data_IF_705461258116
#
_entry.id   IF_705461258116
#
_cell.length_a   1.000
_cell.length_b   1.000
_cell.length_c   1.000
_cell.angle_alpha   90.00
_cell.angle_beta   90.00
_cell.angle_gamma   90.00
#
_symmetry.space_group_name_H-M   'P 1'
#
loop_
_entity.id
_entity.type
_entity.pdbx_description
1 polymer ?
#
# COMPACT_ATOMS: atom_id res chain seq x y z
N UNK A 1 13.84 -12.52 9.90
CA UNK A 1 12.86 -11.76 8.73
C UNK A 1 12.49 -10.48 10.06
N UNK A 2 12.78 -9.23 9.20
CA UNK A 2 11.97 -8.60 10.48
C UNK A 2 10.13 -7.99 10.20
N UNK A 3 9.98 -7.13 11.32
CA UNK A 3 8.51 -7.19 11.46
C UNK A 3 7.98 -6.14 10.41
N UNK A 4 8.57 -5.18 9.43
CA UNK A 4 8.29 -4.42 8.00
C UNK A 4 7.96 -5.59 7.06
N UNK A 5 8.84 -6.57 6.71
CA UNK A 5 9.14 -7.14 5.77
C UNK A 5 7.59 -8.16 5.79
N UNK A 6 7.33 -8.83 7.23
CA UNK A 6 6.52 -9.73 7.38
C UNK A 6 5.14 -9.03 6.99
N UNK A 7 5.02 -8.26 7.25
CA UNK A 7 4.30 -7.24 7.11
C UNK A 7 3.78 -6.92 5.43
N UNK A 8 4.81 -6.34 4.96
CA UNK A 8 4.60 -6.40 3.50
C UNK A 8 4.14 -7.88 2.28
N UNK A 9 4.90 -8.82 3.23
CA UNK A 9 4.53 -10.13 2.84
C UNK A 9 2.79 -10.05 3.09
N UNK A 10 2.20 -10.01 4.30
CA UNK A 10 1.16 -10.51 4.74
C UNK A 10 0.00 -9.12 3.39
N UNK A 11 0.27 -7.99 3.18
CA UNK A 11 -0.48 -6.98 2.35
C UNK A 11 -0.59 -7.77 0.82
N UNK A 12 -0.16 -8.46 0.04
CA UNK A 12 0.13 -8.72 -0.83
C UNK A 12 -0.47 -7.85 -2.41
N UNK A 13 0.76 -7.12 -2.80
CA UNK A 13 0.43 -6.09 -3.50
C UNK A 13 0.47 -6.40 -4.94
N UNK A 14 -0.24 -6.07 -5.59
CA UNK A 14 -0.65 -5.96 -7.33
C UNK A 14 0.05 -4.88 -7.64
N UNK A 15 0.44 -4.33 -8.57
CA UNK A 15 0.82 -3.30 -9.32
C UNK A 15 0.96 -3.32 -10.55
N UNK A 16 0.97 -2.05 -11.21
CA UNK A 16 0.88 -1.97 -12.45
C UNK A 16 1.12 -0.52 -12.91
N UNK A 17 1.47 0.37 -14.30
CA UNK A 17 1.31 1.21 -14.42
C UNK A 17 0.76 1.30 -15.64
N UNK A 18 -0.38 2.41 -15.86
CA UNK A 18 -1.69 2.53 -16.75
C UNK A 18 -0.85 3.64 -17.86
N UNK A 19 -0.65 4.49 -17.40
CA UNK A 19 -0.23 5.66 -18.33
C UNK A 19 0.82 6.12 -18.33
N UNK A 20 1.05 6.71 -19.52
CA UNK A 20 2.41 7.49 -19.53
C UNK A 20 1.97 9.19 -20.08
N UNK A 21 2.23 9.65 -19.61
CA UNK A 21 1.65 11.51 -19.55
C UNK A 21 2.75 12.51 -20.00
N UNK A 22 2.53 13.28 -20.95
CA UNK A 22 3.50 14.18 -21.36
C UNK A 22 2.71 15.48 -21.29
N UNK A 23 2.94 16.48 -20.78
CA UNK A 23 2.18 17.96 -20.55
C UNK A 23 3.58 19.07 -20.89
N UNK A 24 2.92 19.90 -21.76
CA UNK A 24 3.64 21.46 -21.43
C UNK A 24 2.65 22.14 -21.33
N UNK A 25 3.78 23.14 -20.21
CA UNK A 25 2.81 24.08 -18.99
C UNK A 25 2.43 25.54 -20.35
N UNK A 26 0.85 26.27 -19.81
CA UNK A 26 0.29 25.79 -18.95
C UNK A 26 -0.61 24.66 -18.86
N UNK A 27 -0.67 23.58 -17.72
CA UNK A 27 -1.12 22.51 -18.05
C UNK A 27 -2.06 22.45 -16.05
N UNK A 28 -3.47 21.75 -15.85
CA UNK A 28 -4.01 21.25 -14.64
C UNK A 28 -4.87 20.16 -14.92
N UNK A 29 -4.64 19.20 -14.18
CA UNK A 29 -5.31 18.02 -14.31
C UNK A 29 -6.32 17.81 -12.91
N UNK A 30 -7.47 17.37 -12.85
CA UNK A 30 -7.90 16.21 -11.59
C UNK A 30 -7.27 14.68 -12.25
N UNK A 31 -6.93 13.90 -11.19
CA UNK A 31 -6.34 12.38 -11.23
C UNK A 31 -7.54 11.31 -10.28
N UNK A 32 -7.94 10.95 -10.15
CA UNK A 32 -7.73 9.79 -9.43
C UNK A 32 -7.73 8.05 -10.07
N UNK A 33 -7.29 6.88 -9.58
CA UNK A 33 -7.26 6.19 -9.94
C UNK A 33 -8.27 5.02 -9.83
N UNK A 34 -9.21 4.50 -10.69
CA UNK A 34 -10.12 4.20 -10.79
C UNK A 34 -10.06 2.30 -11.32
N UNK A 35 -11.23 1.44 -10.74
CA UNK A 35 -11.22 0.23 -10.48
C UNK A 35 -10.68 -0.21 -12.43
N UNK A 36 -11.13 0.59 -13.43
CA UNK A 36 -11.26 0.60 -14.91
C UNK A 36 -9.64 0.77 -15.13
N UNK A 37 -9.14 1.29 -14.34
CA UNK A 37 -7.39 1.40 -14.65
C UNK A 37 -6.51 0.56 -14.46
N UNK A 38 -6.96 -0.77 -13.91
CA UNK A 38 -6.41 -1.45 -13.12
C UNK A 38 -6.46 -3.09 -14.15
N UNK A 39 -5.94 -2.72 -15.45
CA UNK A 39 -5.45 -4.18 -16.39
C UNK A 39 -5.75 -5.30 -15.29
N UNK A 40 -5.79 -5.75 -14.53
CA UNK A 40 -5.64 -7.08 -13.39
C UNK A 40 -6.83 -8.21 -13.89
N UNK A 41 -6.25 -8.76 -14.69
CA UNK A 41 -7.49 -10.11 -14.95
C UNK A 41 -8.28 -10.39 -13.97
N UNK A 42 -9.70 -10.85 -13.62
CA UNK A 42 -10.37 -11.13 -12.22
C UNK A 42 -10.42 -10.62 -11.15
N UNK A 43 -9.76 -9.80 -10.87
CA UNK A 43 -9.72 -9.26 -9.86
C UNK A 43 -9.41 -7.95 -9.15
N UNK A 44 -10.24 -7.05 -8.81
CA UNK A 44 -10.14 -5.56 -8.04
C UNK A 44 -9.58 -5.50 -7.11
N UNK A 45 -8.73 -5.10 -6.81
CA UNK A 45 -7.87 -4.80 -5.57
C UNK A 45 -9.26 -4.18 -4.60
N UNK A 46 -8.74 -4.93 -3.09
CA UNK A 46 -9.63 -3.89 -2.16
C UNK A 46 -9.32 -3.09 -1.80
N UNK A 47 -8.63 -2.00 -1.94
CA UNK A 47 -7.80 -0.96 -1.91
C UNK A 47 -6.94 -1.37 -3.13
N UNK A 48 -6.99 0.73 -3.29
CA UNK A 48 -6.12 1.06 -4.51
C UNK A 48 -5.35 2.41 -4.35
N UNK A 49 -3.87 2.10 -4.13
CA UNK A 49 -2.75 3.60 -4.15
C UNK A 49 -2.19 3.44 -5.81
N UNK A 50 -2.82 5.39 -5.54
CA UNK A 50 -2.00 5.92 -6.77
C UNK A 50 -0.36 6.04 -6.78
N UNK A 51 0.45 5.98 -7.98
CA UNK A 51 1.57 6.75 -8.00
C UNK A 51 1.47 7.75 -9.39
N UNK A 52 2.78 8.35 -9.09
CA UNK A 52 3.29 8.99 -10.43
C UNK A 52 4.75 9.27 -9.77
N UNK A 53 5.37 8.77 -11.27
CA UNK A 53 6.91 8.94 -10.91
C UNK A 53 7.10 10.29 -12.31
N UNK A 54 7.64 11.33 -11.76
CA UNK A 54 8.41 12.20 -12.32
C UNK A 54 9.15 12.48 -13.09
N UNK A 55 9.37 11.72 -14.90
CA UNK A 55 10.78 11.13 -15.26
C UNK A 55 11.02 12.54 -15.86
N UNK A 56 10.60 13.42 -16.09
CA UNK A 56 11.22 15.01 -16.59
C UNK A 56 10.51 15.79 -15.81
N UNK A 57 11.30 17.48 -15.48
CA UNK A 57 10.28 18.17 -15.58
C UNK A 57 9.99 18.66 -13.60
N UNK A 58 8.84 19.18 -13.79
CA UNK A 58 8.68 19.18 -12.19
C UNK A 58 6.49 19.76 -12.58
N UNK A 59 6.29 19.23 -11.69
CA UNK A 59 4.64 19.36 -11.31
C UNK A 59 4.18 19.96 -9.63
N UNK A 60 3.13 20.54 -9.31
CA UNK A 60 2.51 20.35 -7.89
C UNK A 60 1.46 19.52 -8.06
N UNK A 61 1.75 18.87 -6.83
CA UNK A 61 0.74 17.90 -6.37
C UNK A 61 -0.25 18.51 -5.44
N UNK A 62 -1.56 18.55 -5.86
CA UNK A 62 -2.75 19.41 -5.15
C UNK A 62 -3.71 18.56 -4.15
N UNK A 63 -3.87 18.61 -3.01
CA UNK A 63 -4.66 17.85 -2.06
C UNK A 63 -5.31 18.11 -1.02
N UNK A 64 -7.34 18.16 -1.30
CA UNK A 64 -7.71 18.89 -0.67
C UNK A 64 -7.43 19.08 0.97
N UNK A 65 -7.56 20.20 1.05
CA UNK A 65 -7.15 20.12 2.38
C UNK A 65 -5.62 20.45 2.86
N UNK A 66 -4.51 20.38 2.02
CA UNK A 66 -3.27 20.50 2.30
C UNK A 66 -2.57 21.75 1.19
N UNK A 67 -1.55 22.22 1.98
CA UNK A 67 -0.89 23.09 0.84
C UNK A 67 -0.24 22.23 -0.59
N UNK A 68 0.17 23.10 -1.55
CA UNK A 68 0.44 22.46 -2.68
C UNK A 68 1.83 21.83 -2.33
N UNK A 69 2.47 20.41 -2.96
CA UNK A 69 3.72 19.97 -2.94
C UNK A 69 4.02 19.73 -4.00
N UNK A 70 5.37 20.73 -4.58
CA UNK A 70 6.55 20.99 -5.40
C UNK A 70 6.88 19.16 -5.44
N UNK A 71 7.38 18.95 -7.05
CA UNK A 71 7.81 17.86 -7.09
C UNK A 71 8.54 17.60 -8.32
N UNK A 72 9.56 17.13 -8.52
CA UNK A 72 10.46 17.55 -9.51
C UNK A 72 10.66 15.73 -10.28
N UNK A 73 12.00 16.31 -11.08
CA UNK A 73 12.20 15.02 -11.77
C UNK A 73 13.11 14.00 -11.21
N UNK A 74 12.89 12.98 -11.19
CA UNK A 74 13.58 11.90 -10.07
C UNK A 74 12.34 11.26 -9.01
N UNK A 75 11.48 12.38 -8.91
CA UNK A 75 10.95 12.14 -7.61
C UNK A 75 9.34 11.52 -7.84
N UNK A 76 8.94 10.47 -6.72
CA UNK A 76 7.47 9.71 -7.22
C UNK A 76 6.98 10.15 -5.92
N UNK A 77 5.59 10.17 -6.41
CA UNK A 77 4.67 10.35 -5.17
C UNK A 77 3.65 9.28 -5.21
N UNK A 78 3.58 8.86 -4.23
CA UNK A 78 2.32 7.75 -3.68
C UNK A 78 1.47 8.07 -3.26
N UNK A 79 0.43 7.86 -2.69
CA UNK A 79 -1.17 8.42 -2.38
C UNK A 79 -1.93 7.17 -1.52
N UNK A 80 -1.66 6.34 -0.53
CA UNK A 80 -1.76 5.22 -0.40
C UNK A 80 -3.06 4.86 -0.23
N UNK A 81 -3.81 6.38 0.15
CA UNK A 81 -5.78 5.99 0.01
C UNK A 81 -5.91 6.70 -1.38
N UNK A 82 -5.29 6.80 -2.36
CA UNK A 82 -5.38 6.85 -3.41
C UNK A 82 -6.90 8.60 -3.18
N UNK A 83 -6.52 9.60 -3.23
CA UNK A 83 -7.74 10.55 -2.48
C UNK A 83 -7.60 11.20 -4.09
N UNK A 84 -8.81 11.50 -4.60
CA UNK A 84 -8.72 12.85 -5.87
C UNK A 84 -8.35 13.96 -5.65
N UNK A 85 -7.28 13.76 -6.65
CA UNK A 85 -5.67 14.96 -6.48
C UNK A 85 -5.62 15.39 -7.66
N UNK A 86 -4.77 16.78 -7.85
CA UNK A 86 -4.36 17.67 -8.81
C UNK A 86 -2.86 17.68 -9.32
N UNK A 87 -2.62 17.33 -10.52
CA UNK A 87 -1.27 17.64 -10.81
C UNK A 87 -1.51 18.83 -11.77
N UNK A 88 0.01 19.69 -11.57
CA UNK A 88 -0.80 20.83 -12.30
C UNK A 88 0.91 21.58 -12.68
N UNK A 89 0.95 22.08 -13.22
CA UNK A 89 2.16 23.26 -14.36
C UNK A 89 2.05 24.16 -12.97
N UNK A 90 1.03 25.13 -12.52
CA UNK A 90 0.88 25.99 -11.71
C UNK A 90 -0.26 25.91 -10.66
N UNK A 91 -0.21 25.42 -9.25
CA UNK A 91 -1.26 25.44 -8.41
C UNK A 91 -2.22 26.31 -8.64
N UNK A 92 -2.47 27.26 -8.97
CA UNK A 92 -3.66 28.14 -9.67
C UNK A 92 -4.28 27.79 -10.95
N UNK A 93 -3.95 27.24 -11.54
CA UNK A 93 -4.96 26.59 -12.44
C UNK A 93 -6.14 26.39 -12.19
N UNK A 94 -7.63 26.06 -12.89
CA UNK A 94 -8.26 25.27 -13.21
C UNK A 94 -7.87 23.99 -13.59
N UNK A 95 -8.55 22.95 -12.49
CA UNK A 95 -8.00 21.70 -12.49
C UNK A 95 -9.21 21.18 -14.05
N UNK A 96 -8.67 20.44 -15.28
CA UNK A 96 -9.53 19.77 -15.94
C UNK A 96 -9.58 17.85 -15.54
N UNK A 97 -10.48 17.17 -16.21
CA UNK A 97 -10.78 16.00 -15.96
C UNK A 97 -9.72 14.85 -17.02
N UNK A 98 -9.25 14.01 -16.37
CA UNK A 98 -8.40 13.54 -17.33
C UNK A 98 -9.01 12.35 -18.48
N UNK A 99 -9.61 11.93 -17.84
CA UNK A 99 -10.81 10.77 -18.58
C UNK A 99 -10.89 11.28 -20.57
N UNK A 100 -11.30 12.78 -20.42
CA UNK A 100 -11.83 12.85 -22.28
C UNK A 100 -9.89 12.88 -22.62
N UNK A 101 -9.24 12.76 -21.91
CA UNK A 101 -7.45 13.23 -22.45
C UNK A 101 -6.67 12.20 -22.83
N UNK A 102 -7.12 10.86 -22.43
CA UNK A 102 -6.24 9.44 -21.73
C UNK A 102 -6.53 8.91 -23.64
N UNK A 103 -5.52 8.59 -24.71
CA UNK A 103 -5.14 8.02 -25.42
C UNK A 103 -5.48 6.12 -25.21
N UNK A 104 -6.70 5.54 -25.16
CA UNK A 104 -6.52 4.06 -24.82
C UNK A 104 -4.97 3.43 -25.72
N UNK A 105 -4.44 2.40 -24.45
CA UNK A 105 -3.01 1.72 -25.35
C UNK A 105 -3.46 0.36 -26.40
N UNK A 106 -2.61 1.10 -27.36
CA UNK A 106 -2.84 0.08 -28.38
C UNK A 106 -1.99 -0.90 -28.29
N UNK A 107 -2.38 -2.61 -28.28
CA UNK A 107 -1.77 -4.13 -28.00
C UNK A 107 -1.36 -4.45 -26.80
N UNK A 108 -1.61 -3.45 -25.58
CA UNK A 108 -1.38 -3.90 -24.43
C UNK A 108 -0.05 -3.16 -23.43
N UNK A 109 0.04 -2.03 -23.99
CA UNK A 109 0.82 -1.05 -23.88
C UNK A 109 0.13 -0.19 -22.77
N UNK A 110 1.03 0.95 -22.59
CA UNK A 110 0.23 1.88 -21.64
C UNK A 110 -0.39 2.93 -22.69
N UNK A 111 -1.73 3.36 -21.97
CA UNK A 111 -2.08 4.63 -22.59
C UNK A 111 -1.23 5.36 -22.21
N UNK A 112 -1.68 6.68 -23.29
CA UNK A 112 -1.11 7.63 -23.84
C UNK A 112 -1.73 9.04 -23.52
N UNK A 113 -1.44 10.03 -22.91
CA UNK A 113 -1.96 11.09 -22.60
C UNK A 113 -0.88 12.68 -23.14
N UNK A 114 -1.16 13.87 -23.59
CA UNK A 114 -0.55 14.37 -24.55
C UNK A 114 -1.14 15.96 -24.37
N UNK A 115 -0.86 17.18 -23.28
CA UNK A 115 -1.87 17.89 -22.87
C UNK A 115 -1.00 18.98 -22.69
N UNK A 116 -1.30 20.66 -22.58
CA UNK A 116 -0.94 21.25 -23.04
C UNK A 116 -0.72 22.69 -23.41
N UNK A 117 -0.10 23.43 -23.11
CA UNK A 117 0.10 24.98 -23.89
C UNK A 117 1.07 25.17 -24.69
N UNK A 118 2.21 24.31 -24.80
CA UNK A 118 3.38 24.23 -25.31
C UNK A 118 5.09 25.03 -24.98
N UNK A 119 4.29 24.81 -23.60
CA UNK A 119 5.26 25.85 -22.53
C UNK A 119 6.53 24.48 -22.09
N UNK A 120 7.10 25.06 -21.27
CA UNK A 120 8.20 23.94 -20.78
C UNK A 120 7.31 22.34 -19.91
N UNK A 121 8.19 21.15 -21.01
CA UNK A 121 7.32 19.66 -21.14
C UNK A 121 7.82 19.25 -19.09
N UNK A 122 7.24 18.59 -18.61
CA UNK A 122 7.10 17.30 -18.00
C UNK A 122 6.42 16.14 -18.11
N UNK A 123 7.38 14.92 -18.16
CA UNK A 123 6.98 13.58 -18.53
C UNK A 123 6.63 12.62 -17.13
N UNK A 124 5.78 12.07 -16.75
CA UNK A 124 5.36 10.60 -15.89
C UNK A 124 4.69 9.97 -16.18
N UNK A 125 4.95 8.64 -15.21
CA UNK A 125 3.90 7.41 -15.24
C UNK A 125 3.66 7.38 -14.16
N UNK A 126 2.39 7.12 -14.55
CA UNK A 126 0.96 6.76 -13.52
C UNK A 126 1.18 5.69 -13.11
N UNK A 127 0.36 4.91 -12.31
CA UNK A 127 0.24 3.67 -12.50
C UNK A 127 -0.36 3.46 -10.89
N UNK A 128 -1.13 2.50 -10.39
CA UNK A 128 -1.69 1.95 -9.11
C UNK A 128 -0.31 1.14 -8.84
N UNK A 129 -0.84 0.90 -7.38
CA UNK A 129 -0.31 -0.60 -6.55
C UNK A 129 -2.04 -1.08 -5.70
N UNK A 130 -2.64 -2.24 -5.82
CA UNK A 130 -2.99 -2.74 -5.14
C UNK A 130 -2.87 -3.51 -4.03
N UNK A 131 -3.93 -3.89 -3.28
CA UNK A 131 -3.94 -4.84 -1.76
C UNK A 131 -5.12 -5.34 -1.95
N UNK A 132 -5.06 -6.78 -1.49
CA UNK A 132 -5.88 -7.36 -1.04
C UNK A 132 -6.42 -6.91 0.57
N UNK A 133 -6.25 -6.64 1.30
CA UNK A 133 -6.97 -6.01 2.57
C UNK A 133 -7.32 -4.67 2.73
N UNK A 134 -8.84 -4.71 2.73
CA UNK A 134 -9.42 -3.33 2.55
C UNK A 134 -8.91 -2.60 3.63
N UNK A 135 -8.94 -3.23 4.88
CA UNK A 135 -8.56 -2.21 5.68
C UNK A 135 -6.37 -2.82 6.65
N UNK A 136 -6.01 -2.37 5.43
CA UNK A 136 -4.50 -2.76 6.03
C UNK A 136 -4.37 -1.51 7.23
N UNK A 137 -4.11 -1.79 8.40
CA UNK A 137 -3.00 -1.52 9.24
C UNK A 137 -1.82 -0.35 8.96
N UNK A 138 -1.11 -1.22 8.00
CA UNK A 138 -0.25 0.50 7.33
C UNK A 138 -0.95 1.22 6.58
N UNK A 139 -1.56 0.86 5.76
CA UNK A 139 -2.10 1.95 5.00
C UNK A 139 -2.71 3.18 5.17
N UNK A 140 -3.76 2.68 6.85
CA UNK A 140 -4.20 3.11 7.77
C UNK A 140 -3.10 4.18 8.02
N UNK A 141 -1.98 4.37 8.66
CA UNK A 141 -0.97 4.65 9.10
C UNK A 141 -0.01 5.50 8.21
N UNK A 142 0.23 5.47 7.23
CA UNK A 142 0.65 6.51 6.28
C UNK A 142 -0.11 7.75 6.21
N UNK A 143 0.63 8.60 5.62
CA UNK A 143 0.40 9.80 5.61
C UNK A 143 -1.19 10.11 4.73
N UNK A 144 -1.46 11.41 3.85
CA UNK A 144 -1.63 11.37 2.53
C UNK A 144 -1.06 11.07 1.65
N UNK A 145 0.11 11.78 1.36
CA UNK A 145 1.22 11.29 0.28
C UNK A 145 2.55 11.16 1.11
N UNK A 146 3.36 9.86 -0.07
CA UNK A 146 4.69 9.64 0.44
C UNK A 146 5.42 10.25 -1.06
N UNK A 147 6.51 11.12 -0.49
CA UNK A 147 7.67 10.74 -1.43
C UNK A 147 8.58 10.39 -1.10
N UNK A 148 8.93 9.69 -2.75
CA UNK A 148 10.31 9.13 -2.54
C UNK A 148 10.86 9.67 -3.81
N UNK A 149 12.31 10.16 -3.72
CA UNK A 149 13.31 10.84 -4.32
C UNK A 149 14.35 9.77 -4.66
N UNK A 150 14.05 9.06 -5.83
CA UNK A 150 15.15 7.96 -6.80
C UNK A 150 16.66 8.88 -7.16
N UNK A 151 17.51 9.07 -6.84
CA UNK A 151 18.24 9.41 -7.30
C UNK A 151 18.73 9.07 -8.68
N UNK A 152 18.94 10.01 -9.95
CA UNK A 152 19.05 9.72 -11.14
C UNK A 152 20.72 8.71 -11.48
N UNK A 153 20.41 7.25 -12.14
CA UNK A 153 21.18 6.66 -12.15
C UNK A 153 21.49 5.10 -11.59
N UNK A 154 20.46 5.84 -10.69
CA UNK A 154 20.73 4.38 -9.00
C UNK A 154 19.58 3.16 -9.85
N UNK A 155 19.86 2.00 -9.55
CA UNK A 155 19.17 0.92 -10.16
C UNK A 155 18.14 1.15 -10.40
N UNK A 156 17.32 1.47 -9.48
CA UNK A 156 15.85 1.47 -9.25
C UNK A 156 15.52 2.59 -10.56
N UNK A 157 16.30 3.53 -10.33
CA UNK A 157 15.73 4.85 -11.65
C UNK A 157 16.13 4.28 -13.26
N UNK A 158 17.17 3.22 -13.31
CA UNK A 158 17.77 2.85 -14.43
C UNK A 158 16.99 1.49 -14.79
N UNK A 159 16.11 0.86 -14.23
CA UNK A 159 15.67 -0.24 -14.36
C UNK A 159 14.37 0.11 -14.60
N UNK A 160 13.55 1.51 -13.62
CA UNK A 160 11.90 1.66 -14.02
C UNK A 160 12.11 2.77 -15.29
N UNK A 161 12.87 3.41 -15.92
CA UNK A 161 12.98 3.69 -17.27
C UNK A 161 13.35 2.72 -18.44
N UNK A 162 14.03 1.88 -18.06
CA UNK A 162 14.12 0.91 -18.86
C UNK A 162 13.16 -0.31 -19.36
N UNK A 163 12.42 -0.81 -17.85
CA UNK A 163 10.83 -1.02 -17.66
C UNK A 163 9.84 -0.26 -18.59
N UNK A 164 9.57 0.72 -18.13
CA UNK A 164 9.22 1.68 -19.26
C UNK A 164 9.08 1.45 -21.05
N UNK A 165 10.91 1.98 -21.33
CA UNK A 165 10.52 1.67 -22.58
C UNK A 165 10.31 0.32 -23.44
N UNK A 166 10.36 -0.73 -22.16
CA UNK A 166 10.02 -2.09 -22.88
C UNK A 166 8.65 -2.35 -22.92
N UNK A 167 7.61 -1.92 -22.03
CA UNK A 167 6.28 -1.14 -22.86
C UNK A 167 6.25 -0.92 -23.99
N UNK A 168 6.63 0.25 -23.61
CA UNK A 168 6.33 1.23 -25.04
C UNK A 168 6.81 0.53 -26.20
N UNK A 169 7.77 -0.40 -26.04
CA UNK A 169 7.64 -1.19 -27.39
C UNK A 169 6.89 -2.52 -27.36
N UNK A 170 6.09 -2.61 -26.55
CA UNK A 170 5.45 -4.05 -26.22
C UNK A 170 6.18 -5.22 -26.20
N UNK A 171 7.13 -5.25 -25.33
CA UNK A 171 8.02 -6.51 -25.29
C UNK A 171 7.40 -7.51 -24.23
N UNK A 172 7.19 -8.97 -24.53
CA UNK A 172 6.89 -9.56 -24.12
C UNK A 172 6.94 -10.05 -22.53
N UNK A 173 6.24 -9.80 -21.96
CA UNK A 173 6.90 -9.80 -20.03
C UNK A 173 7.19 -8.04 -19.39
N UNK A 174 6.72 -7.44 -20.66
CA UNK A 174 7.40 -6.00 -20.08
C UNK A 174 6.78 -5.46 -18.55
N UNK A 175 5.28 -6.03 -18.78
CA UNK A 175 4.20 -5.20 -18.15
C UNK A 175 4.34 -5.93 -16.84
N UNK A 176 4.48 -6.89 -16.39
CA UNK A 176 5.41 -7.83 -15.10
C UNK A 176 6.23 -7.49 -14.79
N UNK A 177 7.42 -6.84 -15.32
CA UNK A 177 8.54 -6.39 -14.45
C UNK A 177 8.05 -5.24 -14.23
N UNK A 178 7.45 -3.94 -14.75
CA UNK A 178 6.87 -2.84 -14.14
C UNK A 178 6.15 -3.08 -12.75
N UNK A 179 5.50 -3.72 -13.65
CA UNK A 179 4.56 -3.60 -11.62
C UNK A 179 5.29 -4.60 -10.73
N UNK A 180 6.44 -5.43 -10.89
CA UNK A 180 7.37 -5.87 -9.88
C UNK A 180 8.38 -4.40 -9.15
N UNK A 181 8.50 -3.81 -10.25
CA UNK A 181 9.52 -2.70 -9.95
C UNK A 181 8.38 -1.56 -9.12
N UNK A 182 7.06 -1.53 -9.86
CA UNK A 182 6.22 -0.72 -8.81
C UNK A 182 5.84 -0.92 -7.14
N UNK A 183 5.62 -1.93 -6.77
CA UNK A 183 6.02 -3.09 -5.78
C UNK A 183 7.26 -3.02 -4.89
N UNK A 184 8.34 -2.60 -5.49
CA UNK A 184 9.77 -2.10 -4.86
C UNK A 184 9.71 -0.78 -4.87
N UNK A 185 9.13 0.21 -5.05
CA UNK A 185 9.04 1.32 -4.95
C UNK A 185 8.19 1.85 -3.95
N UNK A 186 6.82 0.94 -4.04
CA UNK A 186 6.12 1.08 -2.48
C UNK A 186 7.04 0.75 -1.44
N UNK A 187 7.80 -0.32 -0.86
CA UNK A 187 8.30 -0.58 -0.05
C UNK A 187 9.59 0.43 0.07
N UNK A 188 10.50 1.08 -0.44
CA UNK A 188 11.49 2.07 -0.37
C UNK A 188 10.74 2.92 0.14
N UNK A 189 9.53 3.69 -0.31
CA UNK A 189 9.24 4.86 0.13
C UNK A 189 8.64 4.64 1.10
N UNK A 190 8.05 3.45 1.64
CA UNK A 190 8.04 3.46 3.57
C UNK A 190 9.37 3.25 3.81
N UNK A 191 10.15 2.67 3.81
CA UNK A 191 11.20 2.49 4.32
C UNK A 191 12.41 4.03 4.84
N UNK A 192 12.25 4.70 3.47
CA UNK A 192 12.56 6.58 3.63
C UNK A 192 11.72 6.97 4.21
N UNK A 193 10.01 6.87 4.71
CA UNK A 193 9.59 7.54 4.94
C UNK A 193 9.84 7.04 6.86
N UNK A 194 9.73 5.84 6.81
CA UNK A 194 10.11 5.47 8.83
C UNK A 194 11.23 5.91 8.91
N UNK A 195 12.40 6.37 7.96
CA UNK A 195 13.56 7.26 8.84
C UNK A 195 13.66 8.34 8.81
N UNK A 196 12.45 9.20 8.02
CA UNK A 196 12.67 10.28 8.07
C UNK A 196 11.44 11.15 9.39
N UNK A 197 10.80 10.00 10.17
CA UNK A 197 10.02 9.72 11.56
C UNK A 197 10.71 10.56 12.41
N UNK A 198 10.77 11.56 13.09
CA UNK A 198 11.27 11.60 14.78
C UNK A 198 11.46 10.53 15.71
N UNK A 199 12.58 10.63 16.56
CA UNK A 199 12.45 9.57 17.59
C UNK A 199 11.56 9.91 18.68
N UNK A 200 11.00 10.96 18.53
CA UNK A 200 9.43 11.33 19.34
C UNK A 200 8.30 11.09 19.34
N UNK A 201 7.98 10.32 17.92
CA UNK A 201 7.26 9.62 17.31
C UNK A 201 6.80 8.61 17.95
N UNK A 202 5.43 8.26 18.53
CA UNK A 202 4.66 7.35 19.05
C UNK A 202 3.78 6.73 17.89
N UNK A 203 3.38 5.41 17.91
CA UNK A 203 2.13 4.88 16.88
C UNK A 203 2.92 3.61 16.29
N UNK A 204 2.09 3.04 16.04
CA UNK A 204 2.57 1.47 14.92
C UNK A 204 4.20 1.67 13.93
N UNK A 205 4.32 3.01 13.37
CA UNK A 205 5.13 2.98 12.76
C UNK A 205 6.76 3.07 13.19
N UNK A 206 6.39 3.76 14.51
CA UNK A 206 7.41 3.93 15.77
C UNK A 206 7.72 2.44 16.23
N UNK A 207 6.99 1.82 16.46
CA UNK A 207 7.28 0.36 17.28
C UNK A 207 7.86 -0.64 16.35
N UNK A 208 7.64 -0.12 14.84
CA UNK A 208 8.71 -0.93 13.66
C UNK A 208 10.41 -0.47 13.95
N UNK A 209 10.44 0.48 13.97
CA UNK A 209 12.21 1.31 14.09
C UNK A 209 12.64 0.49 15.19
N UNK A 210 11.20 0.73 16.59
CA UNK A 210 12.16 0.19 18.27
C UNK A 210 12.80 -1.14 17.79
N UNK A 211 13.74 -1.45 18.59
CA UNK A 211 14.85 -2.91 18.11
C UNK A 211 14.00 -4.03 18.80
N UNK A 212 13.18 -3.49 20.19
CA UNK A 212 12.75 -4.31 20.51
C UNK A 212 11.31 -4.83 20.64
N UNK A 213 10.22 -3.45 20.70
CA UNK A 213 9.45 -4.01 20.22
C UNK A 213 9.21 -4.27 18.40
N UNK A 214 9.88 -3.91 17.27
CA UNK A 214 10.24 -4.38 16.06
C UNK A 214 9.97 -6.02 16.45
N UNK A 215 10.88 -6.36 16.90
CA UNK A 215 11.42 -8.28 17.06
C UNK A 215 10.08 -8.40 17.55
N UNK A 216 9.15 -7.98 18.90
CA UNK A 216 8.32 -8.10 19.01
C UNK A 216 6.79 -8.51 18.08
N UNK A 217 7.24 -7.77 17.44
CA UNK A 217 6.25 -7.24 16.15
C UNK A 217 6.37 -9.04 14.78
N UNK A 218 7.95 -9.04 14.77
CA UNK A 218 8.55 -10.04 14.16
C UNK A 218 7.84 -11.08 14.39
N UNK A 219 8.20 -11.92 15.96
CA UNK A 219 7.44 -12.84 16.59
C UNK A 219 5.99 -13.18 16.83
N UNK A 220 4.95 -12.09 16.71
CA UNK A 220 3.60 -12.16 16.57
C UNK A 220 3.35 -12.39 14.94
N UNK A 221 3.77 -11.77 14.05
CA UNK A 221 3.33 -11.45 12.25
C UNK A 221 3.95 -13.39 12.17
N UNK A 222 5.05 -13.37 12.45
CA UNK A 222 5.93 -14.66 11.75
C UNK A 222 4.79 -16.38 12.84
N UNK A 223 4.75 -15.86 13.88
CA UNK A 223 4.15 -17.40 14.43
C UNK A 223 2.64 -16.52 14.88
N UNK A 224 1.79 -16.58 14.59
CA UNK A 224 0.23 -15.80 15.22
C UNK A 224 -0.20 -17.01 15.61
N UNK A 225 -0.21 -18.16 15.58
CA UNK A 225 -0.72 -19.68 15.91
C UNK A 225 -0.27 -20.07 16.93
N UNK A 226 1.08 -19.16 17.38
CA UNK A 226 1.50 -20.05 19.37
C UNK A 226 0.61 -18.95 19.65
N UNK A 227 1.00 -19.79 21.11
CA UNK A 227 0.23 -19.48 22.92
C UNK A 227 0.97 -18.22 23.50
N UNK A 228 1.32 -17.27 22.64
CA UNK A 228 2.18 -15.99 23.16
C UNK A 228 1.27 -15.34 24.17
N UNK A 229 1.91 -15.21 25.62
CA UNK A 229 1.78 -14.19 26.58
C UNK A 229 2.63 -13.15 26.36
N UNK A 230 2.19 -12.08 27.11
CA UNK A 230 3.14 -10.83 27.39
C UNK A 230 4.57 -11.09 28.30
N UNK A 231 4.40 -12.13 28.84
CA UNK A 231 5.37 -12.67 29.48
C UNK A 231 6.34 -13.34 28.52
N UNK A 232 5.94 -14.20 27.80
CA UNK A 232 6.88 -15.01 26.65
C UNK A 232 7.95 -13.73 25.61
N UNK A 233 6.51 -12.79 25.25
CA UNK A 233 7.25 -12.43 24.89
C UNK A 233 8.28 -10.68 25.31
N UNK A 234 7.90 -10.50 26.16
CA UNK A 234 9.34 -9.64 27.13
C UNK A 234 10.28 -10.47 27.26
N UNK A 235 10.08 -12.35 27.48
CA UNK A 235 11.72 -12.60 27.54
C UNK A 235 11.92 -13.00 26.22
N UNK A 236 11.70 -12.94 25.05
CA UNK A 236 12.15 -13.19 23.71
C UNK A 236 13.02 -11.53 23.21
N UNK A 237 12.58 -10.94 23.80
CA UNK A 237 13.07 -9.81 23.69
C UNK A 237 13.95 -8.73 24.23
N UNK A 238 14.53 -9.72 25.74
CA UNK A 238 15.31 -9.24 26.75
C UNK A 238 14.71 -8.14 27.79
N UNK A 239 13.34 -8.34 27.55
CA UNK A 239 12.61 -6.96 28.57
C UNK A 239 12.05 -7.93 29.90
N UNK A 240 11.81 -7.09 30.96
CA UNK A 240 11.04 -7.19 32.18
C UNK A 240 9.53 -7.32 31.55
N UNK A 241 8.43 -7.62 31.84
CA UNK A 241 6.86 -8.06 31.70
C UNK A 241 6.14 -6.93 31.62
N UNK A 242 6.88 -6.00 32.75
CA UNK A 242 6.03 -4.53 32.85
C UNK A 242 6.85 -3.50 31.99
N UNK A 243 7.94 -3.64 31.53
CA UNK A 243 8.87 -2.58 30.63
C UNK A 243 8.21 -2.76 29.35
N UNK A 244 7.94 -4.00 29.19
CA UNK A 244 7.48 -4.53 27.81
C UNK A 244 6.42 -4.10 27.40
N UNK A 245 5.44 -4.72 28.54
CA UNK A 245 3.91 -3.99 28.70
C UNK A 245 3.61 -2.55 28.29
N UNK A 246 4.45 -2.15 29.28
CA UNK A 246 4.29 -0.33 28.93
C UNK A 246 4.84 0.05 27.92
N UNK A 247 6.25 -0.18 27.54
CA UNK A 247 7.17 0.36 26.44
C UNK A 247 5.96 0.30 24.65
N UNK A 248 5.67 -1.47 24.53
CA UNK A 248 4.36 -1.65 23.62
C UNK A 248 2.99 -0.65 23.93
N UNK A 249 2.95 -0.73 24.40
CA UNK A 249 1.59 -0.11 24.87
C UNK A 249 1.70 1.55 24.35
N UNK A 250 2.84 1.89 24.74
CA UNK A 250 3.11 3.60 24.80
C UNK A 250 3.63 3.79 22.99
N UNK A 251 3.86 2.34 22.57
CA UNK A 251 4.18 2.97 20.84
C UNK A 251 3.21 2.30 20.07
N UNK A 252 2.10 1.61 20.32
CA UNK A 252 1.54 1.02 19.74
C UNK A 252 -0.08 1.27 20.01
N UNK A 253 -0.25 1.99 20.88
CA UNK A 253 -1.48 2.54 21.85
C UNK A 253 -2.08 1.63 22.57
N UNK A 254 -2.21 0.48 22.28
CA UNK A 254 -2.47 -0.79 22.77
C UNK A 254 -1.97 -1.88 23.60
N UNK A 255 -1.99 -2.55 24.40
CA UNK A 255 -1.67 -4.02 24.82
C UNK A 255 -1.13 -5.14 23.94
N UNK A 256 -0.02 -5.45 24.12
CA UNK A 256 0.92 -6.74 23.07
C UNK A 256 -0.86 -8.03 22.80
N UNK A 257 -1.43 -8.38 23.81
CA UNK A 257 -2.18 -9.21 23.74
C UNK A 257 -3.55 -9.06 22.70
N UNK A 258 -3.85 -7.80 22.89
CA UNK A 258 -5.01 -6.88 22.20
C UNK A 258 -4.69 -6.82 20.72
N UNK A 259 -3.35 -6.48 20.60
CA UNK A 259 -2.76 -6.73 19.08
C UNK A 259 -2.67 -7.79 18.70
N UNK A 260 -2.51 -8.99 19.12
CA UNK A 260 -2.14 -10.15 18.61
C UNK A 260 -3.55 -10.55 18.34
N UNK A 261 -4.58 -10.44 18.89
CA UNK A 261 -5.94 -10.73 19.24
C UNK A 261 -6.86 -10.12 17.67
N UNK A 262 -6.20 -8.91 17.33
CA UNK A 262 -6.51 -8.25 16.07
C UNK A 262 -5.91 -8.96 15.32
N UNK A 263 -4.66 -8.76 14.78
CA UNK A 263 -4.02 -9.36 13.93
C UNK A 263 -4.44 -10.89 13.79
N UNK A 264 -4.52 -11.99 14.35
CA UNK A 264 -5.20 -13.06 14.52
C UNK A 264 -6.47 -13.06 13.48
N UNK A 265 -7.42 -12.34 14.21
CA UNK A 265 -8.51 -11.66 12.97
C UNK A 265 -8.00 -11.45 11.77
N UNK A 266 -7.74 -10.06 11.65
CA UNK A 266 -7.27 -9.87 10.34
C UNK A 266 -6.94 -11.15 9.46
N UNK A 267 -5.78 -12.19 9.84
CA UNK A 267 -5.43 -13.12 9.03
C UNK A 267 -6.43 -14.21 9.01
N UNK A 268 -7.16 -14.58 9.99
CA UNK A 268 -8.42 -15.23 9.76
C UNK A 268 -9.42 -14.19 8.29
N UNK A 269 -10.15 -13.26 8.53
CA UNK A 269 -10.68 -12.35 7.34
C UNK A 269 -9.69 -12.74 6.13
N UNK A 270 -8.53 -13.08 6.07
CA UNK A 270 -8.09 -13.40 4.61
C UNK A 270 -8.23 -14.66 4.41
N UNK A 271 -7.80 -15.68 5.41
CA UNK A 271 -8.37 -17.08 4.80
C UNK A 271 -9.60 -17.34 4.83
N UNK A 272 -10.49 -16.67 5.25
CA UNK A 272 -12.19 -16.44 4.99
C UNK A 272 -12.06 -16.48 3.37
N UNK A 273 -11.73 -15.36 2.99
CA UNK A 273 -11.71 -15.09 1.33
C UNK A 273 -11.21 -15.97 0.70
N UNK A 274 -10.00 -16.67 1.15
CA UNK A 274 -9.24 -17.98 0.44
C UNK A 274 -10.10 -18.96 0.41
N UNK A 275 -11.49 -18.64 0.70
CA UNK A 275 -12.57 -20.14 0.87
C UNK A 275 -12.13 -21.60 2.18
N UNK A 276 -11.27 -20.95 3.00
CA UNK A 276 -10.65 -21.91 3.90
C UNK A 276 -11.61 -22.20 5.18
N UNK A 277 -11.70 -23.88 5.17
CA UNK A 277 -12.73 -23.81 6.61
C UNK A 277 -12.49 -23.38 7.96
N UNK A 278 -13.64 -22.61 8.42
CA UNK A 278 -13.81 -22.23 9.63
C UNK A 278 -12.19 -23.08 10.66
N UNK A 279 -12.81 -24.28 10.72
CA UNK A 279 -12.23 -25.26 11.77
C UNK A 279 -10.71 -24.78 11.48
N UNK A 280 -9.96 -25.27 10.52
CA UNK A 280 -8.50 -24.73 9.71
C UNK A 280 -8.06 -23.33 10.24
N UNK A 281 -8.85 -22.58 9.91
CA UNK A 281 -8.50 -21.53 10.30
C UNK A 281 -8.35 -21.24 11.68
N UNK A 282 -9.39 -21.46 12.37
CA UNK A 282 -9.12 -21.73 13.91
C UNK A 282 -7.83 -21.78 14.50
N UNK A 283 -7.33 -23.06 14.07
CA UNK A 283 -5.88 -23.55 14.29
C UNK A 283 -4.97 -22.90 13.85
N UNK A 284 -4.85 -22.27 12.01
CA UNK A 284 -3.64 -21.36 12.23
C UNK A 284 -3.39 -20.48 12.56
N UNK A 285 -4.72 -20.13 12.94
CA UNK A 285 -4.32 -18.38 13.89
C UNK A 285 -4.42 -18.38 15.15
N UNK A 286 -4.69 -19.65 15.86
CA UNK A 286 -4.60 -19.95 17.52
C UNK A 286 -5.34 -19.86 18.07
N UNK A 287 -6.70 -19.88 17.72
CA UNK A 287 -7.58 -20.37 18.50
C UNK A 287 -8.13 -21.66 18.86
N UNK A 288 -8.46 -22.33 20.21
CA UNK A 288 -8.61 -23.00 20.61
C UNK A 288 -10.12 -24.32 19.83
N UNK A 289 -10.45 -22.99 19.24
CA UNK A 289 -11.63 -24.27 18.62
C UNK A 289 -12.45 -22.85 17.60
N UNK A 290 -13.20 -23.41 17.11
CA UNK A 290 -14.29 -22.78 16.03
C UNK A 290 -15.09 -21.87 16.54
N UNK A 291 -15.68 -22.12 17.67
CA UNK A 291 -16.63 -21.42 18.58
C UNK A 291 -16.12 -19.73 19.16
N UNK A 292 -14.72 -20.33 19.74
CA UNK A 292 -13.78 -19.30 20.16
C UNK A 292 -13.77 -18.14 19.06
N UNK A 293 -12.91 -18.84 18.09
CA UNK A 293 -12.46 -17.73 16.81
C UNK A 293 -13.84 -16.82 16.25
N UNK A 294 -15.01 -17.74 16.03
CA UNK A 294 -16.68 -17.16 15.49
C UNK A 294 -17.08 -15.94 17.02
N UNK A 295 -16.90 -16.57 17.98
CA UNK A 295 -16.93 -15.37 18.92
C UNK A 295 -16.13 -14.09 19.30
N UNK A 296 -15.22 -14.03 18.96
CA UNK A 296 -13.87 -13.18 18.65
C UNK A 296 -14.06 -12.41 17.18
N UNK A 297 -14.45 -13.43 16.26
CA UNK A 297 -14.41 -12.29 14.88
C UNK A 297 -15.79 -11.82 14.98
N UNK A 298 -16.77 -12.35 15.47
CA UNK A 298 -18.01 -11.13 15.58
C UNK A 298 -17.78 -10.23 16.64
N UNK A 299 -17.34 -10.53 17.11
CA UNK A 299 -17.13 -9.38 18.43
C UNK A 299 -16.05 -8.00 17.81
N UNK A 300 -15.01 -8.22 16.85
CA UNK A 300 -14.03 -7.47 16.00
C UNK A 300 -15.13 -6.66 14.71
N UNK A 301 -15.38 -7.64 13.96
CA UNK A 301 -16.52 -7.48 12.77
C UNK A 301 -17.44 -7.30 12.98
N UNK A 302 -18.64 -7.43 13.77
CA UNK A 302 -19.80 -6.92 14.10
C UNK A 302 -20.71 -7.95 13.52
N UNK A 303 -19.82 -8.89 12.26
CA UNK A 303 -20.73 -9.75 11.91
C UNK A 303 -19.73 -11.80 12.19
N UNK A 304 -20.54 -12.82 11.73
CA UNK A 304 -19.83 -14.00 12.05
C UNK A 304 -19.46 -14.18 10.56
N UNK A 305 -18.39 -14.86 10.90
CA UNK A 305 -16.69 -15.38 9.92
C UNK A 305 -17.77 -15.66 8.50
N UNK A 306 -19.00 -16.19 8.39
CA UNK A 306 -19.81 -17.00 7.23
C UNK A 306 -20.51 -15.83 6.74
N UNK A 307 -21.25 -14.69 7.52
CA UNK A 307 -21.78 -13.94 6.94
C UNK A 307 -21.01 -12.91 6.14
N UNK A 308 -19.32 -12.58 7.00
CA UNK A 308 -18.67 -11.74 6.32
C UNK A 308 -17.75 -12.02 4.95
N UNK A 309 -17.83 -13.53 4.84
CA UNK A 309 -16.90 -14.32 3.92
C UNK A 309 -18.27 -14.27 2.54
N UNK A 310 -19.69 -13.90 2.50
CA UNK A 310 -20.32 -13.82 1.67
C UNK A 310 -20.45 -12.10 1.14
N UNK A 311 -20.13 -11.27 2.05
CA UNK A 311 -20.17 -9.80 2.15
C UNK A 311 -18.66 -9.30 1.02
N UNK A 312 -17.68 -10.30 1.39
CA UNK A 312 -16.41 -10.20 0.58
C UNK A 312 -15.99 -11.31 0.00
N UNK A 313 -16.47 -12.47 -0.28
CA UNK A 313 -16.12 -13.22 -1.82
C UNK A 313 -16.04 -12.54 -3.02
N UNK A 314 -15.29 -12.67 -3.59
CA UNK A 314 -15.23 -11.85 -5.02
C UNK A 314 -15.89 -12.84 -6.23
N UNK A 315 -16.74 -13.78 -5.72
CA UNK A 315 -17.75 -14.93 -6.78
C UNK A 315 -19.10 -14.67 -5.33
N UNK A 316 -20.28 -13.83 -6.21
CA UNK A 316 -21.18 -14.67 -5.86
C UNK A 316 -22.00 -15.84 -6.42
N UNK A 317 -22.34 -16.76 -5.48
CA UNK A 317 -22.70 -18.37 -6.14
C UNK A 317 -23.78 -18.01 -7.55
N UNK A 318 -23.08 -18.20 -8.86
CA UNK A 318 -24.19 -18.70 -9.83
C UNK A 318 -25.00 -19.29 -9.37
N UNK A 319 -26.06 -18.35 -9.71
CA UNK A 319 -27.55 -19.03 -9.35
C UNK A 319 -28.04 -19.51 -10.48
#
# INVERSE_FOLDING_TARGET
VDALSQLLEAVRLCAGAFLQAEFTEPWSIRAQVGPEDCPLPGQIPACLMAYHYVLDGRLWLGLDGQPPLAVGAGEIILLPRNPPHVLSSDPRLPAQRIEPLVQPALGGGLARLRHGGGGARTRLICGFIGCEVPDNPLLRLLPASLGLRVAPGTWIDLSFRRAVAEVAGQHPGSAAVLARLAELLFIEAVRSYLETLPETHSGWLAGLRDPQIGRALALLHGEPGRPWTTEALARAVGLSRSAFAARFTHLLEQPPMRYLCAWRLQLAARQLREGRGLARIATDVGYGSEAALNRAFRHHFGVPPATWRRQHSANPPLR
#
